data_IF_448796942400
#
_entry.id   IF_448796942400
#
_cell.length_a   1.000
_cell.length_b   1.000
_cell.length_c   1.000
_cell.angle_alpha   90.00
_cell.angle_beta   90.00
_cell.angle_gamma   90.00
#
_symmetry.space_group_name_H-M   'P 1'
#
loop_
_entity.id
_entity.type
_entity.pdbx_description
1 polymer ?
#
# COMPACT_ATOMS: atom_id res chain seq x y z
N UNK A 1 1.70 17.40 -4.01
CA UNK A 1 2.24 18.93 -3.16
C UNK A 1 2.58 19.71 -4.00
N UNK A 2 2.30 20.91 -4.07
CA UNK A 2 2.89 22.01 -4.98
C UNK A 2 3.56 23.07 -4.08
N UNK A 3 3.95 22.75 -2.96
CA UNK A 3 4.75 23.61 -2.18
C UNK A 3 4.55 23.70 -0.65
N UNK A 4 5.32 23.72 0.24
CA UNK A 4 5.42 23.43 1.53
C UNK A 4 6.02 24.50 2.57
N UNK A 5 4.99 25.01 3.70
CA UNK A 5 5.90 25.99 4.62
C UNK A 5 6.58 24.96 5.76
N UNK A 6 7.81 25.07 6.11
CA UNK A 6 8.69 23.96 6.87
C UNK A 6 8.97 24.66 8.06
N UNK A 7 9.20 24.52 9.14
CA UNK A 7 10.16 24.64 10.40
C UNK A 7 11.02 24.23 10.64
N UNK A 8 12.40 24.39 10.02
CA UNK A 8 13.47 24.01 9.87
C UNK A 8 13.93 23.85 11.85
N UNK A 9 14.94 22.98 11.91
CA UNK A 9 15.75 22.50 13.35
C UNK A 9 16.13 24.16 13.92
N UNK A 10 16.60 25.17 13.20
CA UNK A 10 17.29 26.10 13.78
C UNK A 10 15.88 27.45 14.10
N UNK A 11 14.58 26.93 13.19
CA UNK A 11 13.40 27.81 13.22
C UNK A 11 13.24 28.63 12.61
N UNK A 12 14.11 29.19 11.71
CA UNK A 12 13.39 29.63 10.03
C UNK A 12 12.57 28.70 9.50
N UNK A 13 11.64 30.00 9.40
CA UNK A 13 10.90 29.29 8.04
C UNK A 13 10.95 29.29 6.84
N UNK A 14 10.38 28.19 5.65
CA UNK A 14 10.99 28.81 4.47
C UNK A 14 9.55 27.91 3.66
N UNK A 15 9.68 28.70 2.58
CA UNK A 15 8.57 28.11 1.64
C UNK A 15 8.90 27.37 0.50
N UNK A 16 8.15 26.06 -0.08
CA UNK A 16 9.05 25.37 -1.01
C UNK A 16 7.93 25.55 -1.80
N UNK A 17 8.57 25.27 -3.47
CA UNK A 17 7.84 25.37 -4.71
C UNK A 17 7.23 26.49 -4.62
N UNK A 18 8.31 27.94 -4.39
CA UNK A 18 8.33 28.99 -4.78
C UNK A 18 7.45 30.14 -3.74
N UNK A 19 8.19 31.25 -2.89
CA UNK A 19 7.72 32.33 -2.40
C UNK A 19 6.00 32.61 -2.66
N UNK A 20 5.68 32.78 -3.02
CA UNK A 20 4.27 33.79 -3.86
C UNK A 20 3.70 32.89 -5.03
N UNK A 21 4.72 31.65 -5.62
CA UNK A 21 4.52 30.69 -7.02
C UNK A 21 3.01 30.43 -6.77
N UNK A 22 2.20 30.32 -7.59
CA UNK A 22 0.99 30.18 -8.00
C UNK A 22 0.78 29.05 -9.23
N UNK A 23 2.21 29.03 -9.83
CA UNK A 23 2.14 28.26 -11.31
C UNK A 23 2.07 26.89 -11.15
N UNK A 24 1.08 26.24 -11.83
CA UNK A 24 1.18 24.12 -11.86
C UNK A 24 2.90 23.71 -11.71
N UNK A 25 3.07 24.53 -13.17
CA UNK A 25 4.54 24.28 -13.35
C UNK A 25 5.43 25.30 -12.88
N UNK A 26 6.67 25.02 -12.08
CA UNK A 26 8.00 25.32 -11.41
C UNK A 26 9.43 24.60 -11.82
N UNK A 27 9.92 25.14 -12.53
CA UNK A 27 11.17 24.32 -12.18
C UNK A 27 12.47 25.27 -12.08
N UNK A 28 12.43 26.16 -11.34
CA UNK A 28 13.76 27.27 -10.73
C UNK A 28 13.62 26.63 -9.20
N UNK A 29 14.90 25.98 -9.47
CA UNK A 29 16.09 25.72 -8.29
C UNK A 29 15.69 24.17 -7.56
N UNK A 30 16.32 23.84 -7.17
CA UNK A 30 16.59 22.37 -6.58
C UNK A 30 14.60 22.34 -6.05
N UNK A 31 14.18 20.80 -6.00
CA UNK A 31 12.75 20.82 -5.55
C UNK A 31 13.19 20.46 -4.04
N UNK A 32 12.95 21.44 -3.24
CA UNK A 32 13.00 21.13 -1.84
C UNK A 32 11.77 20.47 -1.32
N UNK A 33 10.40 20.69 -2.09
CA UNK A 33 9.20 20.18 -1.93
C UNK A 33 9.03 18.74 -1.91
N UNK A 34 9.95 17.94 -2.66
CA UNK A 34 10.43 16.86 -2.69
C UNK A 34 11.00 16.63 -1.79
N UNK A 35 12.09 17.04 -1.16
CA UNK A 35 12.70 16.83 -0.39
C UNK A 35 12.43 16.51 0.99
N UNK A 36 10.67 17.17 1.66
CA UNK A 36 10.67 17.28 2.50
C UNK A 36 9.10 16.06 2.78
N UNK A 37 8.95 15.87 1.39
CA UNK A 37 7.59 14.91 1.25
C UNK A 37 8.42 13.64 1.36
N UNK A 38 8.14 12.85 2.50
CA UNK A 38 8.32 11.21 2.85
C UNK A 38 9.52 11.44 3.99
N UNK A 39 9.90 12.93 4.54
CA UNK A 39 10.97 13.06 5.37
C UNK A 39 10.51 12.81 6.93
N UNK A 40 9.54 12.14 6.74
CA UNK A 40 9.04 11.98 8.43
C UNK A 40 9.13 13.02 9.45
N UNK A 41 9.42 14.10 9.32
CA UNK A 41 9.56 14.87 10.31
C UNK A 41 11.34 15.20 10.81
N UNK A 42 11.99 14.06 10.12
CA UNK A 42 13.24 14.34 10.08
C UNK A 42 14.40 15.57 9.86
N UNK A 43 13.74 16.49 8.54
CA UNK A 43 14.32 17.57 8.38
C UNK A 43 13.61 18.74 8.47
N UNK A 44 12.34 18.51 9.26
CA UNK A 44 11.80 20.14 9.65
C UNK A 44 10.28 19.45 10.01
N UNK A 45 9.86 20.72 10.12
CA UNK A 45 7.85 20.92 10.98
C UNK A 45 7.37 21.42 10.20
N UNK A 46 6.45 20.42 9.18
CA UNK A 46 5.57 21.43 8.15
C UNK A 46 4.31 21.71 8.60
N UNK A 47 4.04 22.91 8.34
CA UNK A 47 2.98 23.78 9.01
C UNK A 47 2.45 24.16 8.08
N UNK A 48 2.27 24.09 6.74
CA UNK A 48 0.90 24.43 5.70
C UNK A 48 1.76 23.57 4.69
N UNK A 49 1.12 22.97 4.07
CA UNK A 49 0.41 22.38 2.53
C UNK A 49 -0.11 23.62 1.48
N UNK A 50 0.32 23.84 0.84
CA UNK A 50 -0.19 24.03 -0.81
C UNK A 50 -0.21 22.83 -1.84
N UNK A 51 -1.50 22.31 -2.25
CA UNK A 51 -1.83 21.21 -3.19
C UNK A 51 -2.66 21.41 -4.21
N UNK A 52 -2.45 20.59 -5.21
CA UNK A 52 -3.15 20.05 -6.17
C UNK A 52 -4.70 19.31 -6.17
N UNK A 53 -5.50 19.99 -6.18
CA UNK A 53 -7.21 19.18 -5.85
C UNK A 53 -7.53 18.70 -7.41
N UNK A 54 -8.41 18.02 -7.37
CA UNK A 54 -8.66 17.88 -9.04
C UNK A 54 -10.77 17.48 -8.80
N UNK A 55 -11.36 17.77 -9.66
CA UNK A 55 -12.72 18.12 -9.54
C UNK A 55 -13.24 16.59 -9.29
N UNK A 56 -14.07 16.70 -8.47
CA UNK A 56 -14.92 14.99 -8.30
C UNK A 56 -15.24 14.66 -9.64
N UNK A 57 -15.16 13.47 -9.68
CA UNK A 57 -15.85 12.84 -10.75
C UNK A 57 -17.44 12.94 -10.68
N UNK A 58 -17.64 12.59 -12.02
CA UNK A 58 -19.28 12.79 -12.46
C UNK A 58 -19.59 11.34 -12.27
N UNK A 59 -19.21 10.34 -12.41
CA UNK A 59 -19.46 9.02 -12.00
C UNK A 59 -17.92 8.27 -11.85
N UNK A 60 -18.72 6.74 -11.23
CA UNK A 60 -17.95 5.95 -10.59
C UNK A 60 -18.62 4.62 -10.91
N UNK A 61 -17.69 3.23 -11.03
CA UNK A 61 -18.38 2.23 -11.32
C UNK A 61 -17.45 1.41 -10.53
N UNK A 62 -17.75 -0.03 -10.03
CA UNK A 62 -16.88 -0.48 -9.68
C UNK A 62 -17.15 -2.28 -10.40
N UNK A 63 -15.91 -3.26 -10.67
CA UNK A 63 -15.37 -4.34 -10.92
C UNK A 63 -15.13 -5.51 -9.91
N UNK A 64 -15.77 -6.36 -9.78
CA UNK A 64 -15.40 -7.40 -9.00
C UNK A 64 -15.38 -8.78 -9.85
N UNK A 65 -13.47 -9.25 -9.45
CA UNK A 65 -13.40 -10.10 -10.64
C UNK A 65 -12.93 -11.49 -9.31
N UNK A 66 -13.65 -12.94 -9.70
CA UNK A 66 -13.28 -14.10 -8.68
C UNK A 66 -12.16 -15.13 -9.71
N UNK A 67 -10.42 -15.32 -8.96
CA UNK A 67 -9.86 -15.84 -9.50
C UNK A 67 -9.60 -17.07 -8.61
N UNK A 68 -10.02 -18.52 -9.42
CA UNK A 68 -9.95 -20.09 -9.38
C UNK A 68 -8.08 -19.62 -8.69
N UNK A 69 -7.41 -19.21 -9.40
CA UNK A 69 -5.66 -19.73 -8.48
C UNK A 69 -5.00 -17.85 -8.51
N UNK A 70 -4.69 -17.68 -7.68
CA UNK A 70 -3.48 -16.79 -7.19
C UNK A 70 -2.67 -15.80 -8.50
N UNK A 71 -2.09 -16.82 -8.90
CA UNK A 71 -1.59 -15.93 -10.51
C UNK A 71 -2.28 -15.32 -11.01
N UNK A 72 -3.39 -15.77 -11.28
CA UNK A 72 -4.24 -14.93 -12.41
C UNK A 72 -5.12 -13.24 -12.50
N UNK A 73 -5.17 -13.50 -11.26
CA UNK A 73 -4.98 -11.99 -10.05
C UNK A 73 -4.12 -11.18 -11.05
N UNK A 74 -2.96 -10.97 -10.04
CA UNK A 74 -2.00 -10.38 -11.04
C UNK A 74 -2.00 -9.96 -12.62
N UNK A 75 -1.91 -10.84 -13.34
CA UNK A 75 -1.52 -11.47 -14.88
C UNK A 75 -2.65 -10.49 -15.27
N UNK A 76 -4.23 -10.86 -15.04
CA UNK A 76 -5.20 -9.85 -15.22
C UNK A 76 -5.25 -8.08 -14.97
N UNK A 77 -4.46 -7.66 -14.15
CA UNK A 77 -4.32 -6.31 -13.58
C UNK A 77 -3.22 -5.91 -14.93
N UNK A 78 -2.01 -6.80 -15.40
CA UNK A 78 -1.13 -6.17 -16.11
C UNK A 78 -1.86 -6.51 -17.72
N UNK A 79 -2.79 -7.34 -17.51
CA UNK A 79 -3.53 -7.14 -19.04
C UNK A 79 -4.72 -5.66 -19.24
N UNK A 80 -5.33 -5.14 -17.86
CA UNK A 80 -5.81 -3.60 -17.79
C UNK A 80 -4.78 -3.10 -18.40
N UNK A 81 -3.72 -2.75 -18.09
CA UNK A 81 -2.63 -1.86 -18.20
C UNK A 81 -2.23 -2.08 -19.47
N UNK A 82 -2.07 -3.40 -20.15
CA UNK A 82 -1.38 -2.71 -21.22
C UNK A 82 -2.68 -2.96 -22.63
N UNK A 83 -3.61 -2.83 -22.27
CA UNK A 83 -4.97 -2.39 -22.84
C UNK A 83 -5.36 -0.83 -22.88
N UNK A 84 -4.12 -0.34 -22.00
CA UNK A 84 -4.32 1.31 -21.72
C UNK A 84 -5.49 1.93 -20.72
N UNK A 85 -5.47 0.82 -19.94
CA UNK A 85 -6.93 1.37 -18.86
C UNK A 85 -6.56 1.32 -17.85
N UNK A 86 -6.43 2.47 -16.77
CA UNK A 86 -5.99 3.18 -16.15
C UNK A 86 -6.85 3.22 -14.42
N UNK A 87 -7.26 1.84 -13.88
CA UNK A 87 -8.20 2.08 -12.92
C UNK A 87 -8.39 3.25 -12.01
N UNK A 88 -9.06 3.79 -11.30
CA UNK A 88 -8.81 4.58 -9.95
C UNK A 88 -8.78 3.98 -9.02
N UNK A 89 -8.67 2.94 -8.75
CA UNK A 89 -8.59 1.64 -7.61
C UNK A 89 -8.30 0.14 -7.95
N UNK A 90 -7.43 -0.60 -8.02
CA UNK A 90 -7.47 -1.76 -8.36
C UNK A 90 -7.09 -2.78 -6.95
N UNK A 91 -8.02 -3.44 -5.61
CA UNK A 91 -7.67 -3.96 -4.63
C UNK A 91 -7.95 -5.76 -4.74
N UNK A 92 -7.08 -5.78 -3.85
CA UNK A 92 -6.96 -7.46 -3.64
C UNK A 92 -7.32 -8.29 -2.57
N UNK A 93 -7.97 -9.29 -2.44
CA UNK A 93 -8.42 -9.85 -1.25
C UNK A 93 -7.78 -11.75 -1.56
N UNK A 94 -6.93 -12.16 -1.06
CA UNK A 94 -6.17 -13.25 -0.99
C UNK A 94 -7.46 -14.45 -0.04
N UNK A 95 -7.53 -15.65 -0.49
CA UNK A 95 -8.11 -16.52 0.02
C UNK A 95 -8.17 -16.10 1.62
N UNK A 96 -7.18 -16.15 2.41
CA UNK A 96 -7.02 -15.75 3.97
C UNK A 96 -8.22 -14.50 4.15
N UNK A 97 -8.40 -13.46 3.32
CA UNK A 97 -8.73 -12.55 3.36
C UNK A 97 -10.37 -12.66 3.21
N UNK A 98 -10.62 -13.27 1.95
CA UNK A 98 -12.07 -13.35 2.11
C UNK A 98 -12.22 -14.18 3.25
N UNK A 99 -11.76 -15.25 4.12
CA UNK A 99 -12.25 -15.93 4.47
C UNK A 99 -12.78 -15.36 6.13
N UNK A 100 -11.82 -14.46 6.16
CA UNK A 100 -11.75 -13.37 7.78
C UNK A 100 -13.04 -12.78 7.25
N UNK A 101 -13.48 -12.11 5.98
CA UNK A 101 -13.96 -11.24 6.26
C UNK A 101 -15.56 -11.81 6.26
N UNK A 102 -15.37 -13.22 5.76
CA UNK A 102 -17.07 -13.89 6.00
C UNK A 102 -17.25 -14.28 7.46
N UNK A 103 -15.81 -14.44 8.16
CA UNK A 103 -16.42 -15.25 9.36
C UNK A 103 -16.75 -13.70 10.34
N UNK A 104 -16.20 -12.50 10.19
CA UNK A 104 -16.46 -11.27 10.62
C UNK A 104 -18.22 -10.56 10.06
N UNK A 105 -18.25 -10.98 8.83
CA UNK A 105 -19.50 -10.11 8.44
C UNK A 105 -20.16 -10.96 7.34
N UNK A 106 -20.57 -12.32 7.85
CA UNK A 106 -21.67 -12.80 6.94
C UNK A 106 -22.17 -12.78 5.72
N UNK A 107 -22.72 -11.31 6.56
CA UNK A 107 -23.93 -10.89 5.13
C UNK A 107 -23.03 -10.29 3.63
N UNK A 108 -22.15 -10.11 4.28
CA UNK A 108 -21.23 -9.76 2.76
C UNK A 108 -21.05 -10.86 1.64
N UNK A 109 -20.35 -11.95 2.45
CA UNK A 109 -20.91 -13.63 1.38
C UNK A 109 -20.27 -13.06 0.27
N UNK A 110 -19.10 -13.16 0.38
CA UNK A 110 -18.16 -13.34 -0.38
C UNK A 110 -17.67 -14.49 -0.95
N UNK A 111 -17.79 -14.50 -2.63
CA UNK A 111 -17.57 -16.14 -3.37
C UNK A 111 -16.01 -16.70 -2.46
N UNK A 112 -16.18 -18.04 -2.35
CA UNK A 112 -14.60 -19.05 -2.32
C UNK A 112 -14.08 -18.73 -3.34
N UNK A 113 -12.65 -18.67 -3.12
CA UNK A 113 -11.74 -18.08 -4.20
C UNK A 113 -10.19 -18.03 -3.88
N UNK A 114 -9.34 -18.47 -4.77
CA UNK A 114 -8.15 -18.00 -4.38
C UNK A 114 -7.55 -16.43 -4.17
N UNK A 115 -8.15 -15.78 -5.23
CA UNK A 115 -8.45 -14.41 -5.25
C UNK A 115 -9.53 -13.78 -5.77
N UNK A 116 -10.02 -12.67 -5.12
CA UNK A 116 -11.14 -11.67 -5.52
C UNK A 116 -10.20 -10.50 -5.79
N UNK A 117 -9.99 -9.66 -6.95
CA UNK A 117 -10.02 -8.68 -7.15
C UNK A 117 -11.03 -7.32 -7.14
N UNK A 118 -10.85 -6.26 -6.41
CA UNK A 118 -11.86 -4.93 -7.36
C UNK A 118 -11.26 -3.89 -8.38
N UNK A 119 -11.89 -3.88 -8.98
CA UNK A 119 -11.29 -2.47 -10.16
C UNK A 119 -12.56 -1.41 -9.71
N UNK A 120 -11.96 -0.02 -9.54
CA UNK A 120 -12.93 0.89 -9.18
C UNK A 120 -11.93 1.59 -10.59
N UNK A 121 -13.29 2.12 -11.28
CA UNK A 121 -13.27 3.15 -12.51
C UNK A 121 -14.07 4.57 -12.39
N UNK A 122 -13.46 5.47 -12.42
CA UNK A 122 -14.20 6.82 -12.12
C UNK A 122 -13.75 8.06 -13.24
N UNK A 123 -15.10 9.01 -13.41
CA UNK A 123 -14.68 9.81 -14.57
C UNK A 123 -15.78 10.73 -14.95
N UNK A 124 -15.91 10.72 -16.07
CA UNK A 124 -17.04 10.68 -17.13
C UNK A 124 -17.91 10.13 -17.02
N UNK A 125 -19.50 9.45 -17.43
CA UNK A 125 -20.15 8.39 -17.36
C UNK A 125 -20.17 7.41 -18.78
N UNK A 126 -19.56 7.90 -19.87
CA UNK A 126 -19.61 6.96 -20.67
C UNK A 126 -18.06 6.76 -20.70
N UNK A 127 -16.67 7.27 -20.40
CA UNK A 127 -15.80 6.78 -20.06
C UNK A 127 -15.59 5.63 -18.90
N UNK A 128 -16.81 5.83 -17.57
CA UNK A 128 -16.80 4.99 -16.40
C UNK A 128 -17.46 3.66 -17.36
N UNK A 129 -18.33 3.61 -17.90
CA UNK A 129 -18.74 2.65 -18.57
C UNK A 129 -17.87 1.81 -19.46
N UNK A 130 -17.25 3.17 -20.63
CA UNK A 130 -16.36 1.60 -21.65
C UNK A 130 -15.36 1.05 -20.68
N UNK A 131 -15.02 1.84 -19.82
CA UNK A 131 -13.57 0.86 -19.10
C UNK A 131 -14.21 0.23 -18.31
N UNK A 132 -15.26 0.25 -17.46
CA UNK A 132 -15.75 -0.90 -16.77
C UNK A 132 -16.35 -2.28 -17.71
N UNK A 133 -17.04 -2.09 -18.71
CA UNK A 133 -17.45 -3.36 -19.84
C UNK A 133 -15.54 -3.73 -20.22
N UNK A 134 -14.86 -2.93 -20.84
CA UNK A 134 -13.64 -3.64 -21.58
C UNK A 134 -12.87 -3.94 -20.06
N UNK A 135 -12.61 -3.80 -18.83
CA UNK A 135 -11.99 -4.51 -17.46
C UNK A 135 -12.73 -5.48 -17.61
N UNK A 136 -14.52 -6.25 -17.73
CA UNK A 136 -15.04 -7.02 -17.68
C UNK A 136 -14.70 -8.10 -18.51
N UNK A 137 -14.52 -7.54 -20.32
CA UNK A 137 -13.85 -8.81 -21.30
C UNK A 137 -12.18 -9.12 -21.34
N UNK A 138 -11.20 -8.66 -20.63
CA UNK A 138 -10.60 -8.78 -20.29
C UNK A 138 -10.46 -9.85 -19.37
N UNK A 139 -10.97 -9.47 -17.53
CA UNK A 139 -10.69 -10.34 -16.97
C UNK A 139 -11.25 -11.53 -16.81
N UNK A 140 -12.58 -11.57 -17.93
CA UNK A 140 -13.16 -13.13 -18.21
C UNK A 140 -12.86 -13.73 -18.61
N UNK A 141 -11.20 -13.96 -19.30
CA UNK A 141 -10.52 -14.98 -19.53
C UNK A 141 -9.99 -15.61 -18.51
N UNK A 142 -9.71 -15.20 -17.26
CA UNK A 142 -9.33 -15.77 -16.54
C UNK A 142 -10.24 -15.89 -15.00
N UNK A 143 -10.96 -14.99 -14.73
CA UNK A 143 -12.10 -15.22 -13.89
C UNK A 143 -12.83 -15.86 -14.00
N UNK A 144 -13.37 -16.84 -12.85
CA UNK A 144 -14.69 -17.34 -12.96
C UNK A 144 -15.72 -16.97 -12.78
N UNK A 145 -16.12 -15.64 -12.19
CA UNK A 145 -17.12 -14.57 -11.62
C UNK A 145 -16.52 -13.97 -12.26
N UNK A 146 -17.48 -12.43 -13.07
CA UNK A 146 -17.50 -11.03 -12.93
C UNK A 146 -18.61 -10.40 -12.91
N UNK A 147 -18.57 -9.18 -11.83
CA UNK A 147 -19.77 -8.71 -11.80
C UNK A 147 -19.07 -7.11 -11.69
N UNK A 148 -19.93 -6.51 -12.87
CA UNK A 148 -19.87 -5.17 -12.97
C UNK A 148 -20.83 -4.34 -12.30
N UNK A 149 -21.13 -3.06 -11.44
CA UNK A 149 -21.87 -2.13 -10.92
C UNK A 149 -21.36 -0.90 -10.42
N UNK A 150 -22.34 0.05 -11.48
CA UNK A 150 -22.41 1.53 -10.77
C UNK A 150 -23.67 2.04 -10.08
N UNK A 151 -24.26 0.62 -9.15
CA UNK A 151 -25.29 0.79 -8.58
C UNK A 151 -24.21 1.73 -7.08
N UNK A 152 -24.64 2.65 -6.75
CA UNK A 152 -23.71 3.52 -5.59
C UNK A 152 -24.11 2.00 -4.18
N UNK A 153 -25.36 1.72 -4.05
CA UNK A 153 -25.69 0.40 -2.96
C UNK A 153 -24.74 -0.30 -2.75
N UNK A 154 -24.46 -1.33 -4.27
CA UNK A 154 -23.50 -2.80 -4.49
C UNK A 154 -22.35 -1.56 -4.20
N UNK A 155 -22.16 -0.76 -5.33
CA UNK A 155 -20.56 -0.15 -4.83
C UNK A 155 -20.16 -0.50 -3.30
N UNK A 156 -20.83 0.24 -2.42
CA UNK A 156 -20.93 0.61 -0.91
C UNK A 156 -20.83 -1.04 -0.34
N UNK A 157 -21.54 -1.72 -0.63
CA UNK A 157 -21.55 -3.17 0.01
C UNK A 157 -19.95 -3.66 -0.27
N UNK A 158 -19.62 -3.71 -2.04
CA UNK A 158 -18.42 -3.94 -1.95
C UNK A 158 -16.81 -3.90 -1.33
N UNK A 159 -17.18 -2.09 -1.57
CA UNK A 159 -15.78 -1.77 -0.68
C UNK A 159 -16.29 -1.92 0.63
N UNK A 160 -16.81 -1.86 1.32
CA UNK A 160 -17.69 -2.49 2.91
C UNK A 160 -16.12 -3.69 3.33
N UNK A 161 -16.44 -4.74 1.92
CA UNK A 161 -16.22 -5.93 2.64
C UNK A 161 -14.47 -5.80 2.65
N UNK A 162 -13.93 -4.83 1.80
CA UNK A 162 -12.90 -4.41 1.56
C UNK A 162 -12.08 -3.92 2.37
N UNK A 163 -13.29 -2.75 3.11
CA UNK A 163 -12.55 -1.96 3.68
C UNK A 163 -12.58 -2.77 5.71
N UNK A 164 -13.55 -3.72 5.74
CA UNK A 164 -13.21 -4.48 7.15
C UNK A 164 -12.16 -5.48 7.27
N UNK A 165 -11.69 -5.74 5.88
CA UNK A 165 -10.29 -6.82 6.31
C UNK A 165 -9.39 -7.01 7.67
N UNK A 166 -8.80 -5.60 7.61
CA UNK A 166 -7.73 -5.06 8.41
C UNK A 166 -8.40 -5.45 10.04
N UNK A 167 -10.13 -5.66 10.40
CA UNK A 167 -10.36 -5.75 11.77
C UNK A 167 -10.90 -7.46 11.53
N UNK A 168 -11.20 -7.89 10.21
CA UNK A 168 -11.92 -9.21 10.12
C UNK A 168 -10.38 -10.08 9.81
N UNK A 169 -9.21 -9.64 9.95
CA UNK A 169 -7.79 -10.48 10.22
C UNK A 169 -7.87 -11.06 11.38
N UNK A 170 -8.30 -10.21 12.46
CA UNK A 170 -8.16 -10.48 13.78
C UNK A 170 -9.04 -12.07 14.34
N UNK A 171 -10.16 -12.09 13.45
CA UNK A 171 -11.01 -12.91 13.91
C UNK A 171 -11.00 -14.21 13.10
N UNK A 172 -9.51 -14.74 12.75
CA UNK A 172 -9.48 -15.64 12.21
C UNK A 172 -8.73 -17.01 12.68
N UNK A 173 -8.39 -15.68 14.31
CA UNK A 173 -8.44 -17.30 15.56
C UNK A 173 -9.34 -16.75 16.91
N UNK A 174 -9.18 -17.00 17.82
CA UNK A 174 -10.12 -16.74 18.72
C UNK A 174 -9.20 -15.65 20.10
N UNK A 175 -8.30 -16.48 19.96
CA UNK A 175 -7.25 -15.74 20.94
C UNK A 175 -6.28 -14.79 19.81
N UNK A 176 -6.79 -14.71 18.78
CA UNK A 176 -5.30 -13.78 17.90
C UNK A 176 -6.03 -12.46 17.98
N UNK A 177 -4.63 -11.88 17.65
CA UNK A 177 -4.75 -10.30 17.41
C UNK A 177 -4.22 -9.89 15.90
N UNK A 178 -4.56 -9.27 15.01
CA UNK A 178 -3.49 -8.98 14.21
C UNK A 178 -2.41 -7.58 14.75
N UNK A 179 -1.65 -7.76 13.94
CA UNK A 179 -0.24 -6.62 14.38
C UNK A 179 0.17 -6.39 13.37
N UNK A 180 0.82 -5.01 13.68
CA UNK A 180 1.28 -4.34 12.54
C UNK A 180 2.99 -4.90 12.61
N UNK A 181 3.35 -5.66 11.72
CA UNK A 181 4.16 -6.20 11.54
C UNK A 181 4.86 -7.20 10.43
N UNK A 182 5.80 -6.51 9.28
CA UNK A 182 6.12 -7.09 8.13
C UNK A 182 5.02 -6.55 7.29
N UNK A 183 3.91 -5.84 7.65
CA UNK A 183 3.20 -5.31 6.68
C UNK A 183 3.44 -4.70 5.45
N UNK A 184 2.78 -4.23 4.61
CA UNK A 184 3.05 -2.77 3.74
C UNK A 184 3.97 -3.38 2.90
N UNK A 185 4.38 -4.12 2.26
CA UNK A 185 5.41 -4.43 1.38
C UNK A 185 5.00 -3.68 -0.36
N UNK A 186 5.95 -3.24 -1.15
CA UNK A 186 5.60 -3.06 -2.34
C UNK A 186 6.62 -3.62 -3.13
N UNK A 187 6.26 -4.81 -4.31
CA UNK A 187 7.44 -5.05 -5.63
C UNK A 187 6.87 -5.04 -6.44
N UNK A 188 7.60 -4.93 -7.68
CA UNK A 188 7.15 -5.29 -9.19
C UNK A 188 5.82 -5.58 -9.19
N UNK A 189 4.66 -5.19 -10.32
CA UNK A 189 3.59 -6.12 -10.46
C UNK A 189 3.66 -7.08 -10.89
N UNK A 190 4.42 -7.23 -11.46
CA UNK A 190 5.37 -9.18 -12.23
C UNK A 190 5.29 -9.66 -11.33
N UNK A 191 5.92 -9.55 -10.00
CA UNK A 191 6.68 -9.97 -8.89
C UNK A 191 5.17 -10.73 -7.50
N UNK A 192 3.84 -10.21 -7.74
CA UNK A 192 2.73 -9.81 -6.61
C UNK A 192 2.78 -11.36 -6.45
N UNK A 193 2.23 -12.28 -7.27
CA UNK A 193 1.90 -13.86 -7.38
C UNK A 193 3.22 -14.18 -6.36
N UNK A 194 4.52 -14.31 -6.68
CA UNK A 194 5.47 -14.59 -6.31
C UNK A 194 5.48 -14.34 -4.74
N UNK A 195 5.34 -12.89 -4.21
CA UNK A 195 5.18 -12.42 -3.21
C UNK A 195 4.10 -12.87 -2.39
N UNK A 196 2.91 -12.97 -2.65
CA UNK A 196 1.73 -13.77 -1.71
C UNK A 196 2.06 -14.75 -1.33
N UNK A 197 2.60 -15.94 -2.61
CA UNK A 197 2.94 -17.23 -2.17
C UNK A 197 4.16 -17.57 -1.36
N UNK A 198 5.00 -17.03 -1.45
CA UNK A 198 6.29 -16.77 -0.22
C UNK A 198 5.79 -16.00 0.74
N UNK A 199 5.16 -15.08 0.90
CA UNK A 199 4.80 -14.58 2.30
C UNK A 199 3.86 -15.83 3.13
N UNK A 200 3.30 -16.52 2.29
CA UNK A 200 1.85 -17.70 2.61
C UNK A 200 3.13 -19.04 3.31
N UNK A 201 3.84 -19.57 2.55
CA UNK A 201 4.99 -19.98 2.86
C UNK A 201 5.74 -19.63 4.32
N UNK A 202 6.15 -18.35 3.95
CA UNK A 202 6.53 -17.98 5.18
C UNK A 202 5.64 -18.13 6.84
N UNK A 203 4.69 -18.11 6.22
CA UNK A 203 3.60 -17.97 7.75
C UNK A 203 3.55 -19.48 8.32
N UNK A 204 3.43 -20.41 7.21
CA UNK A 204 3.82 -22.05 7.41
C UNK A 204 5.27 -22.11 8.15
N UNK A 205 6.11 -21.37 7.76
CA UNK A 205 7.29 -21.58 8.21
C UNK A 205 7.48 -21.67 10.02
N UNK A 206 7.17 -19.89 10.07
CA UNK A 206 7.39 -19.70 11.49
C UNK A 206 5.56 -20.07 12.26
N UNK A 207 4.69 -20.83 11.44
CA UNK A 207 3.50 -21.32 12.36
C UNK A 207 2.78 -20.08 12.82
N UNK A 208 2.52 -19.11 11.71
CA UNK A 208 1.64 -17.77 11.96
C UNK A 208 1.08 -17.52 11.29
N UNK A 209 -1.06 -17.27 11.23
CA UNK A 209 -1.45 -16.86 10.40
C UNK A 209 -1.51 -15.54 9.63
N UNK A 210 -1.25 -15.76 8.71
CA UNK A 210 -1.12 -14.11 7.59
C UNK A 210 -2.55 -14.24 7.24
N UNK A 211 -3.17 -12.53 7.05
CA UNK A 211 -4.29 -12.31 6.04
C UNK A 211 -3.83 -11.64 4.97
N UNK A 212 -3.99 -12.00 3.94
CA UNK A 212 -3.24 -10.99 2.85
C UNK A 212 -4.13 -9.90 1.60
N UNK A 213 -4.23 -8.60 1.66
CA UNK A 213 -4.91 -7.86 0.97
C UNK A 213 -3.80 -6.63 0.39
N UNK A 214 -4.47 -6.07 -0.59
CA UNK A 214 -3.83 -4.65 -0.67
C UNK A 214 -3.80 -3.61 -1.76
N UNK A 215 -3.40 -3.06 -1.83
CA UNK A 215 -3.76 -2.12 -3.50
C UNK A 215 -2.43 -2.72 -4.92
N UNK A 216 -3.29 -4.18 -4.82
CA UNK A 216 -2.55 -4.49 -6.32
C UNK A 216 -2.35 -3.85 -7.59
N UNK A 217 -2.76 -2.97 -7.89
CA UNK A 217 -2.54 -1.91 -9.00
C UNK A 217 -0.98 -1.19 -8.87
N UNK A 218 -0.64 -0.80 -7.59
CA UNK A 218 0.55 -0.78 -7.40
C UNK A 218 1.80 -1.16 -7.17
N UNK A 219 1.42 -2.88 -6.84
CA UNK A 219 1.92 -3.95 -6.52
C UNK A 219 2.47 -4.10 -4.30
N UNK A 220 1.44 -3.04 -3.94
CA UNK A 220 1.43 -2.78 -2.64
C UNK A 220 1.04 -4.19 -2.36
N UNK A 221 1.53 -5.01 -1.36
CA UNK A 221 0.44 -6.25 -0.44
C UNK A 221 0.88 -5.53 0.73
N UNK A 222 -0.49 -5.98 1.85
CA UNK A 222 -0.80 -6.00 2.84
C UNK A 222 -0.97 -7.39 4.10
N UNK A 223 0.36 -7.66 4.58
CA UNK A 223 0.42 -8.73 5.15
C UNK A 223 -0.10 -8.47 6.77
N UNK A 224 -0.87 -9.52 7.08
CA UNK A 224 -1.52 -8.98 8.49
C UNK A 224 -1.24 -10.46 9.53
N UNK A 225 -0.11 -10.21 9.79
CA UNK A 225 -0.11 -11.60 11.13
C UNK A 225 -0.91 -11.47 12.06
N UNK A 226 -1.77 -12.76 12.80
CA UNK A 226 -2.30 -12.77 13.66
C UNK A 226 -1.40 -13.56 14.45
N UNK A 227 -1.62 -12.86 15.99
CA UNK A 227 -1.01 -13.84 17.08
C UNK A 227 -1.27 -13.37 18.11
N UNK A 228 -1.35 -14.28 19.21
CA UNK A 228 -1.54 -13.78 20.65
C UNK A 228 -0.09 -12.85 21.30
N UNK A 229 -0.84 -11.59 21.65
CA UNK A 229 0.17 -10.52 22.10
C UNK A 229 0.75 -10.88 23.81
N UNK A 230 0.45 -11.86 24.02
CA UNK A 230 0.61 -12.01 25.76
C UNK A 230 1.68 -13.22 25.80
N UNK A 231 1.58 -13.56 24.32
CA UNK A 231 2.42 -15.15 24.16
C UNK A 231 3.86 -14.55 23.60
N UNK A 232 5.23 -14.41 24.36
CA UNK A 232 6.25 -13.86 24.12
C UNK A 232 6.76 -14.84 23.13
N UNK A 233 6.81 -16.30 22.49
CA UNK A 233 6.51 -16.78 21.91
C UNK A 233 6.27 -16.84 20.30
N UNK A 234 5.20 -16.37 20.32
CA UNK A 234 4.76 -15.48 18.89
C UNK A 234 4.83 -14.66 18.89
N UNK A 235 5.00 -13.35 19.38
CA UNK A 235 5.97 -12.06 19.50
C UNK A 235 7.06 -12.19 18.70
N UNK A 236 8.09 -13.33 19.04
CA UNK A 236 9.32 -13.08 18.51
C UNK A 236 9.10 -14.08 17.19
N UNK A 237 8.31 -15.26 17.32
CA UNK A 237 8.11 -15.70 15.76
C UNK A 237 7.44 -14.54 14.55
N UNK A 238 6.67 -13.55 14.88
CA UNK A 238 6.06 -12.34 14.50
C UNK A 238 7.13 -11.49 14.00
N UNK A 239 8.12 -11.03 14.70
CA UNK A 239 9.24 -10.36 14.56
C UNK A 239 10.31 -11.19 13.12
N UNK A 240 10.48 -12.31 13.81
CA UNK A 240 11.21 -13.09 12.52
C UNK A 240 10.63 -13.13 11.43
N UNK A 241 9.08 -13.44 11.53
CA UNK A 241 8.54 -13.65 9.76
C UNK A 241 8.70 -11.99 9.33
N UNK A 242 8.22 -11.21 9.88
CA UNK A 242 8.20 -9.44 10.04
C UNK A 242 9.77 -9.23 9.06
N UNK A 243 10.43 -9.35 9.85
CA UNK A 243 12.16 -9.36 9.43
C UNK A 243 11.98 -10.04 7.40
N UNK A 244 11.98 -11.61 7.99
CA UNK A 244 11.43 -12.39 6.65
C UNK A 244 11.13 -11.63 5.03
N UNK A 245 10.15 -10.98 5.61
CA UNK A 245 8.78 -10.72 4.58
C UNK A 245 9.80 -9.24 4.56
N UNK A 246 10.27 -8.62 5.08
CA UNK A 246 11.14 -7.04 4.43
C UNK A 246 12.09 -7.15 3.46
N UNK A 247 13.49 -8.68 4.40
CA UNK A 247 13.70 -8.78 3.29
C UNK A 247 13.72 -9.44 1.40
N UNK A 248 13.03 -10.53 1.69
CA UNK A 248 11.60 -10.64 0.67
C UNK A 248 11.38 -9.58 -0.40
N UNK A 249 10.82 -8.59 0.23
CA UNK A 249 10.69 -7.44 -0.48
C UNK A 249 11.61 -6.89 -1.18
N UNK A 250 13.41 -6.52 -0.48
CA UNK A 250 14.42 -6.05 -1.07
C UNK A 250 14.55 -7.17 -2.48
N UNK A 251 14.80 -8.75 -2.00
CA UNK A 251 15.23 -9.17 -2.85
C UNK A 251 14.61 -9.65 -4.25
N UNK A 252 13.00 -9.31 -4.41
CA UNK A 252 12.43 -8.87 -5.50
C UNK A 252 12.26 -7.64 -6.31
N UNK A 253 13.14 -7.02 -5.51
CA UNK A 253 13.60 -5.90 -6.34
C UNK A 253 11.84 -4.68 -5.69
N UNK A 254 11.62 -4.47 -4.79
CA UNK A 254 10.65 -4.19 -4.07
C UNK A 254 11.00 -2.59 -3.08
N UNK A 255 10.15 -2.74 -2.20
CA UNK A 255 10.96 -1.39 -1.11
C UNK A 255 10.01 -2.52 0.28
N UNK A 256 10.72 -2.43 1.11
CA UNK A 256 10.05 -2.52 2.50
C UNK A 256 8.82 -1.59 3.24
N UNK A 257 8.55 -0.82 2.26
CA UNK A 257 7.44 0.23 3.03
C UNK A 257 6.98 0.59 1.55
N UNK A 258 5.30 0.31 1.26
CA UNK A 258 4.62 0.74 -0.03
C UNK A 258 4.60 2.15 0.22
N UNK A 259 3.71 2.57 1.93
CA UNK A 259 2.48 3.58 2.14
C UNK A 259 3.20 3.99 3.69
N UNK A 260 3.54 3.47 4.57
CA UNK A 260 3.46 3.79 5.58
C UNK A 260 4.83 3.72 6.25
N UNK A 261 5.85 4.22 5.40
CA UNK A 261 7.16 4.62 5.67
C UNK A 261 7.57 3.77 6.52
N UNK A 262 9.18 4.49 6.88
CA UNK A 262 10.32 3.67 7.40
C UNK A 262 10.32 3.42 8.65
N UNK A 263 9.87 5.30 9.46
CA UNK A 263 9.78 5.17 10.84
C UNK A 263 11.29 4.49 11.67
N UNK A 264 11.01 4.57 12.74
CA UNK A 264 12.17 3.55 13.86
C UNK A 264 12.51 1.99 13.23
N UNK A 265 10.69 0.84 12.81
CA UNK A 265 11.04 -0.18 12.72
C UNK A 265 11.83 -0.98 11.37
N UNK A 266 11.76 0.57 10.67
CA UNK A 266 12.37 -0.39 8.75
C UNK A 266 13.80 0.46 8.86
N UNK A 267 14.28 1.34 9.88
CA UNK A 267 15.21 2.40 9.44
C UNK A 267 16.59 1.37 8.85
N UNK A 268 16.28 -0.01 10.13
CA UNK A 268 17.49 -0.74 10.06
C UNK A 268 17.56 -1.56 8.70
N UNK A 269 16.56 -1.53 7.47
CA UNK A 269 16.83 -2.19 6.55
C UNK A 269 16.88 -1.28 5.24
N UNK A 270 17.13 -0.06 5.67
CA UNK A 270 17.83 1.27 4.91
C UNK A 270 19.24 0.62 3.95
N UNK A 271 20.33 0.63 5.03
CA UNK A 271 21.70 0.33 4.05
C UNK A 271 21.34 -0.88 3.22
N UNK A 272 20.80 -1.94 3.20
CA UNK A 272 20.42 -3.16 2.24
C UNK A 272 19.59 -2.37 0.76
N UNK A 273 18.78 -1.68 1.40
CA UNK A 273 17.73 -1.13 0.49
C UNK A 273 18.09 -0.08 -0.62
N UNK A 274 19.16 0.91 0.31
CA UNK A 274 19.35 1.98 -0.64
C UNK A 274 21.11 2.42 -0.95
N UNK A 275 21.24 1.28 -0.23
CA UNK A 275 23.50 1.09 -0.13
C UNK A 275 24.04 2.45 0.30
N UNK A 276 25.00 2.92 -0.80
CA UNK A 276 25.39 4.15 -0.94
C UNK A 276 24.55 5.48 -0.38
N UNK A 277 23.10 5.51 -1.14
CA UNK A 277 22.52 6.83 -1.24
C UNK A 277 21.86 6.69 0.44
N UNK A 278 22.16 6.10 1.02
CA UNK A 278 21.75 6.10 2.93
C UNK A 278 23.00 7.46 2.98
N UNK A 279 24.31 7.05 2.73
CA UNK A 279 25.32 8.52 2.91
C UNK A 279 24.50 10.15 2.41
N UNK A 280 24.28 9.92 1.37
CA UNK A 280 23.84 11.01 0.80
C UNK A 280 22.59 11.37 1.34
N UNK A 281 21.77 11.09 1.75
CA UNK A 281 20.61 11.27 2.42
C UNK A 281 20.81 11.21 4.11
N UNK A 282 21.99 10.75 4.95
CA UNK A 282 22.91 11.22 6.13
C UNK A 282 23.57 12.76 6.16
N UNK A 283 24.13 12.75 4.85
CA UNK A 283 24.93 14.29 5.14
C UNK A 283 23.65 15.42 4.31
N UNK A 284 22.49 15.12 4.12
CA UNK A 284 21.24 16.02 4.18
C UNK A 284 20.73 16.13 5.55
N UNK A 285 20.23 15.26 6.31
CA UNK A 285 20.15 15.49 7.23
C UNK A 285 20.96 15.84 8.26
N UNK A 286 21.98 15.49 8.66
CA UNK A 286 23.48 16.49 8.82
C UNK A 286 23.32 17.74 9.02
N UNK A 287 23.05 18.44 7.70
CA UNK A 287 23.24 19.37 6.88
C UNK A 287 21.99 20.54 7.53
N UNK A 288 20.77 19.75 7.68
CA UNK A 288 19.62 20.62 8.00
C UNK A 288 19.86 20.36 9.25
N UNK A 289 20.14 19.80 9.98
CA UNK A 289 19.73 19.36 11.28
C UNK A 289 21.24 19.02 11.94
N UNK A 290 22.03 20.05 12.56
CA UNK A 290 22.98 19.09 12.95
C UNK A 290 23.54 18.93 14.15
N UNK A 291 22.44 19.32 14.75
CA UNK A 291 22.29 18.50 16.59
C UNK A 291 20.90 17.28 16.73
N UNK A 292 20.74 16.86 15.79
CA UNK A 292 20.11 15.46 15.50
C UNK A 292 18.99 15.74 16.33
N UNK A 293 18.28 16.42 16.63
CA UNK A 293 16.46 17.10 17.03
C UNK A 293 15.62 16.71 16.34
N UNK A 294 15.32 16.40 15.22
CA UNK A 294 14.14 16.23 14.40
C UNK A 294 14.31 14.83 14.38
N UNK A 295 13.50 14.36 15.31
CA UNK A 295 12.94 12.93 15.12
C UNK A 295 14.25 11.80 14.73
N UNK A 296 15.17 11.89 15.71
CA UNK A 296 16.36 10.86 15.81
C UNK A 296 15.56 9.52 15.51
N UNK A 297 16.94 8.74 15.51
CA UNK A 297 16.46 7.29 14.93
C UNK A 297 15.91 6.73 13.87
N UNK A 298 14.99 7.38 13.20
CA UNK A 298 14.42 7.23 12.30
C UNK A 298 14.43 7.23 11.03
N UNK A 299 13.95 6.69 9.64
CA UNK A 299 14.18 6.60 8.50
C UNK A 299 15.80 6.24 8.01
N UNK A 300 16.72 6.55 8.65
CA UNK A 300 18.14 6.78 8.25
C UNK A 300 18.68 6.20 9.79
N UNK A 301 19.52 5.13 9.89
CA UNK A 301 20.05 4.50 11.18
C UNK A 301 21.25 5.36 11.55
N UNK A 302 20.85 6.49 11.87
CA UNK A 302 21.62 7.88 12.57
C UNK A 302 21.36 8.49 13.73
#
# INVERSE_FOLDING_TARGET
>A
VLGLEVVLPDGRIITTGGLKSRAVKNVSGLNLTKLFVGSEGTLGVITKARLRVWPKPKARGILMAVFPRLEDAPAAVLEVYQDGILPSGIEILDESAIRAVNMYKPEINLPNAQAILLFEVDGNPASVEYEGNRIAEIVKTRATQVEWSTDPKRMAELWEGRGVVATAAARVRPDGSRVFAGEDISVPLNKVAETLRAIRALGEQYGIQVVNYGHIGDGNVHTAPVIDPENPAEVEKANQLADAIHHLAIELGGTTTGEHGVGYVRAQYAPLEHGEAVQVMALIKKTLDPKGIMNPHKVIPI
#
